data_IF_154287145106
#
_entry.id   IF_154287145106
#
_cell.length_a   1.000
_cell.length_b   1.000
_cell.length_c   1.000
_cell.angle_alpha   90.00
_cell.angle_beta   90.00
_cell.angle_gamma   90.00
#
_symmetry.space_group_name_H-M   'P 1'
#
loop_
_entity.id
_entity.type
_entity.pdbx_description
1 polymer ?
#
# COMPACT_ATOMS: atom_id res chain seq x y z
N UNK A 1 48.21 -30.92 3.64
CA UNK A 1 49.73 -29.77 4.27
C UNK A 1 49.28 -28.51 4.70
N UNK A 2 49.41 -28.73 6.28
CA UNK A 2 49.42 -27.00 7.07
C UNK A 2 50.74 -26.65 6.41
N UNK A 3 50.58 -24.99 6.88
CA UNK A 3 51.25 -24.74 8.18
C UNK A 3 50.35 -23.25 7.70
N UNK A 4 50.22 -21.88 8.74
CA UNK A 4 50.62 -21.67 10.51
C UNK A 4 49.75 -20.68 10.78
N UNK A 5 48.85 -20.75 11.85
CA UNK A 5 48.96 -19.93 13.34
C UNK A 5 50.14 -18.44 13.47
N UNK A 6 48.91 -17.48 13.78
CA UNK A 6 49.75 -16.53 14.10
C UNK A 6 48.21 -15.84 15.04
N UNK A 7 47.46 -16.03 16.18
CA UNK A 7 48.08 -15.11 17.40
C UNK A 7 48.03 -13.88 17.51
N UNK A 8 47.38 -12.99 17.78
CA UNK A 8 47.25 -12.11 18.55
C UNK A 8 46.28 -11.96 19.58
N UNK A 9 46.30 -12.09 20.40
CA UNK A 9 45.88 -11.61 21.95
C UNK A 9 45.69 -10.20 21.57
N UNK A 10 44.42 -9.58 22.16
CA UNK A 10 44.04 -8.17 22.87
C UNK A 10 43.20 -8.76 23.65
N UNK A 11 43.41 -8.63 25.00
CA UNK A 11 42.51 -8.46 26.09
C UNK A 11 42.41 -7.05 26.10
N UNK A 12 41.45 -6.53 25.99
CA UNK A 12 41.11 -5.06 26.59
C UNK A 12 39.97 -5.27 27.41
N UNK A 13 40.08 -5.03 28.58
CA UNK A 13 38.75 -4.78 29.56
C UNK A 13 38.46 -3.73 29.15
N UNK A 14 37.44 -2.77 29.17
CA UNK A 14 36.78 -2.04 28.98
C UNK A 14 35.81 -2.03 29.90
N UNK A 15 35.74 -0.94 31.32
CA UNK A 15 34.55 -1.37 32.08
C UNK A 15 33.18 -0.83 31.62
N UNK A 16 32.15 -1.67 31.25
CA UNK A 16 30.73 -1.66 31.40
C UNK A 16 30.51 -0.96 32.05
N UNK A 17 30.22 0.04 32.11
CA UNK A 17 29.20 1.48 32.39
C UNK A 17 27.96 0.20 32.56
N UNK A 18 27.39 0.32 33.80
CA UNK A 18 25.77 -0.23 34.46
C UNK A 18 24.95 0.76 33.73
N UNK A 19 24.81 1.49 32.40
CA UNK A 19 23.57 2.18 31.46
C UNK A 19 22.73 1.02 31.82
N UNK A 20 21.88 1.77 32.72
CA UNK A 20 20.08 1.35 32.38
C UNK A 20 19.41 1.80 31.64
N UNK A 21 20.07 0.32 30.94
CA UNK A 21 19.29 -0.11 29.24
C UNK A 21 18.04 0.08 29.45
N UNK A 22 16.89 0.45 29.63
CA UNK A 22 15.56 0.80 29.51
C UNK A 22 15.59 -0.34 28.33
N UNK A 23 14.36 -1.06 28.03
CA UNK A 23 13.95 -2.28 27.40
C UNK A 23 14.21 -1.49 25.70
N UNK A 24 15.47 -1.80 25.25
CA UNK A 24 15.11 -1.46 23.40
C UNK A 24 14.16 -1.85 23.01
N UNK A 25 13.10 -1.41 22.66
CA UNK A 25 12.35 -1.90 21.84
C UNK A 25 12.92 -1.78 20.76
N UNK A 26 13.13 -3.20 20.43
CA UNK A 26 13.71 -4.07 18.72
C UNK A 26 12.01 -3.32 18.28
N UNK A 27 12.61 -2.47 17.19
CA UNK A 27 11.24 -2.01 16.39
C UNK A 27 11.29 -3.66 15.28
N UNK A 28 10.59 -4.32 15.76
CA UNK A 28 9.95 -5.64 15.14
C UNK A 28 9.43 -4.63 14.55
N UNK A 29 9.20 -5.48 13.18
CA UNK A 29 9.01 -4.93 11.67
C UNK A 29 7.33 -4.98 12.61
N UNK A 30 6.91 -4.26 12.32
CA UNK A 30 5.03 -4.49 12.30
C UNK A 30 4.51 -5.54 11.21
N UNK A 31 4.04 -6.07 11.71
CA UNK A 31 3.18 -6.65 10.72
C UNK A 31 2.85 -5.81 9.40
N UNK A 32 3.59 -6.22 8.47
CA UNK A 32 2.64 -5.82 6.90
C UNK A 32 1.06 -5.51 6.97
N UNK A 33 0.68 -4.51 6.35
CA UNK A 33 -1.11 -4.46 6.64
C UNK A 33 -1.52 -5.47 6.30
N UNK A 34 -2.38 -5.86 6.81
CA UNK A 34 -3.20 -7.13 6.14
C UNK A 34 -3.96 -7.17 5.17
N UNK A 35 -3.78 -8.37 3.74
CA UNK A 35 -4.26 -8.47 2.74
C UNK A 35 -5.65 -7.86 2.89
N UNK A 36 -6.59 -7.61 4.19
CA UNK A 36 -7.89 -7.36 4.67
C UNK A 36 -7.79 -5.50 4.27
N UNK A 37 -6.88 -5.20 4.54
CA UNK A 37 -7.05 -3.46 4.91
C UNK A 37 -6.67 -3.75 3.38
N UNK A 38 -5.72 -3.82 2.19
CA UNK A 38 -5.49 -3.42 1.07
C UNK A 38 -6.45 -3.98 0.47
N UNK A 39 -7.67 -4.70 0.96
CA UNK A 39 -8.51 -5.12 -0.27
C UNK A 39 -10.27 -4.00 -0.08
N UNK A 40 -10.15 -3.24 1.50
CA UNK A 40 -10.93 -2.51 1.89
C UNK A 40 -10.64 -1.14 1.61
N UNK A 41 -9.01 -0.86 0.83
CA UNK A 41 -8.44 0.50 0.85
C UNK A 41 -8.84 0.41 -1.03
N UNK A 42 -8.79 -0.22 -1.32
CA UNK A 42 -8.39 -0.81 -2.58
C UNK A 42 -10.04 -0.70 -3.48
N UNK A 43 -11.45 -0.99 -2.45
CA UNK A 43 -12.60 -0.84 -2.91
C UNK A 43 -12.85 0.57 -2.41
N UNK A 44 -12.66 1.73 -1.58
CA UNK A 44 -12.72 2.89 -1.58
C UNK A 44 -12.03 3.97 -2.24
N UNK A 45 -10.66 3.42 -2.92
CA UNK A 45 -10.20 4.26 -4.03
C UNK A 45 -10.95 4.01 -4.98
N UNK A 46 -11.12 2.94 -5.50
CA UNK A 46 -12.34 2.68 -6.69
C UNK A 46 -13.15 3.29 -6.67
N UNK A 47 -14.06 3.24 -5.35
CA UNK A 47 -15.35 4.19 -5.31
C UNK A 47 -14.93 5.54 -5.35
N UNK A 48 -13.85 6.12 -5.50
CA UNK A 48 -13.48 7.33 -5.28
C UNK A 48 -13.29 7.94 -6.77
N UNK A 49 -12.38 6.91 -7.42
CA UNK A 49 -12.30 6.97 -8.88
C UNK A 49 -13.69 7.24 -9.59
N UNK A 50 -14.60 5.87 -9.27
CA UNK A 50 -15.91 6.26 -10.13
C UNK A 50 -16.43 7.21 -10.32
N UNK A 51 -16.53 8.16 -8.75
CA UNK A 51 -17.12 9.34 -8.40
C UNK A 51 -16.65 10.24 -9.01
N UNK A 52 -15.07 10.32 -8.98
CA UNK A 52 -14.31 11.21 -9.87
C UNK A 52 -14.87 11.48 -11.36
N UNK A 53 -14.94 10.12 -12.31
CA UNK A 53 -15.23 9.79 -13.42
C UNK A 53 -16.99 10.08 -13.64
N UNK A 54 -17.75 10.28 -12.16
CA UNK A 54 -19.15 10.49 -12.73
C UNK A 54 -19.04 12.24 -12.82
N UNK A 55 -18.14 13.19 -11.70
CA UNK A 55 -17.75 14.36 -11.76
C UNK A 55 -17.06 14.83 -13.21
N UNK A 56 -16.26 13.92 -14.12
CA UNK A 56 -15.82 14.93 -15.08
C UNK A 56 -17.18 15.32 -16.24
N UNK A 57 -17.63 14.86 -16.39
CA UNK A 57 -19.05 15.78 -17.15
C UNK A 57 -19.70 16.68 -16.84
N UNK A 58 -19.48 17.09 -15.89
CA UNK A 58 -19.60 18.83 -15.47
C UNK A 58 -19.06 19.89 -16.12
N UNK A 59 -17.71 19.64 -16.04
CA UNK A 59 -16.66 20.18 -16.40
C UNK A 59 -16.37 21.66 -15.06
N UNK A 60 -16.91 21.49 -14.34
CA UNK A 60 -16.98 22.21 -13.32
C UNK A 60 -15.94 22.07 -12.24
N UNK A 61 -14.49 22.62 -12.05
CA UNK A 61 -12.84 22.31 -10.70
C UNK A 61 -13.90 22.62 -9.70
N UNK A 62 -14.66 23.50 -9.13
CA UNK A 62 -15.22 23.26 -7.80
C UNK A 62 -16.25 21.87 -7.58
N UNK A 63 -16.47 21.11 -8.43
CA UNK A 63 -16.98 19.75 -8.30
C UNK A 63 -15.74 18.66 -8.65
N UNK A 64 -14.71 18.93 -9.51
CA UNK A 64 -13.75 18.05 -10.21
C UNK A 64 -12.66 18.11 -9.02
N UNK A 65 -12.16 19.04 -8.54
CA UNK A 65 -11.28 19.57 -7.61
C UNK A 65 -11.12 18.23 -6.25
N UNK A 66 -12.34 18.35 -5.45
CA UNK A 66 -12.80 17.57 -4.32
C UNK A 66 -12.78 15.85 -4.83
N UNK A 67 -13.25 15.82 -5.73
CA UNK A 67 -13.32 14.30 -6.48
C UNK A 67 -11.88 13.81 -6.86
N UNK A 68 -11.12 14.60 -6.90
CA UNK A 68 -9.87 14.57 -7.48
C UNK A 68 -9.03 14.22 -6.17
N UNK A 69 -9.10 15.07 -5.20
CA UNK A 69 -8.51 15.36 -3.80
C UNK A 69 -8.82 13.61 -3.15
N UNK A 70 -9.86 13.08 -2.89
CA UNK A 70 -10.11 11.99 -2.62
C UNK A 70 -9.68 10.60 -3.43
N UNK A 71 -9.93 10.76 -4.47
CA UNK A 71 -8.64 9.58 -5.58
C UNK A 71 -7.05 9.70 -4.74
N UNK A 72 -6.60 10.85 -5.03
CA UNK A 72 -5.48 11.45 -4.25
C UNK A 72 -5.05 10.50 -3.09
N UNK A 73 -6.09 11.12 -1.94
CA UNK A 73 -5.52 10.72 -0.81
C UNK A 73 -5.87 9.14 -0.36
N UNK A 74 -6.79 8.74 -1.12
CA UNK A 74 -6.98 7.12 -1.06
C UNK A 74 -5.86 6.06 -1.44
N UNK A 75 -5.32 6.92 -2.87
CA UNK A 75 -4.35 6.37 -3.27
C UNK A 75 -2.71 6.41 -2.51
N UNK A 76 -3.07 7.63 -2.18
CA UNK A 76 -1.46 8.08 -1.07
C UNK A 76 -1.68 7.19 0.58
N UNK A 77 -2.97 6.89 0.93
CA UNK A 77 -2.77 5.34 1.54
C UNK A 77 -2.82 4.41 1.54
N UNK A 78 -3.44 4.39 0.02
CA UNK A 78 -3.02 2.47 -0.02
C UNK A 78 -1.13 2.67 -0.48
N UNK A 79 -0.35 3.41 -1.02
CA UNK A 79 0.79 3.44 -0.66
C UNK A 79 1.46 3.19 0.21
N UNK A 80 1.28 4.37 1.57
CA UNK A 80 2.18 4.55 2.41
C UNK A 80 1.79 3.21 3.08
N UNK A 81 0.83 2.79 2.57
CA UNK A 81 0.83 0.92 3.87
C UNK A 81 1.40 -0.17 2.48
N UNK A 82 2.05 0.43 1.79
CA UNK A 82 2.77 -0.35 0.45
C UNK A 82 1.65 -1.83 -0.04
N UNK A 83 0.37 -1.10 0.13
CA UNK A 83 -0.24 -2.03 -0.70
C UNK A 83 0.21 -2.44 -2.22
N UNK A 84 -0.48 -3.08 -3.12
CA UNK A 84 0.10 -3.30 -4.32
C UNK A 84 -0.81 -2.38 -5.39
N UNK A 85 0.26 -1.39 -5.52
CA UNK A 85 -0.46 -0.17 -6.32
C UNK A 85 -0.49 -0.24 -8.37
N UNK A 86 0.50 -1.34 -8.57
CA UNK A 86 -0.09 -1.77 -10.01
C UNK A 86 -1.44 -2.52 -10.06
N UNK A 87 -1.24 -3.58 -8.89
CA UNK A 87 -2.71 -4.06 -9.02
C UNK A 87 -4.16 -2.89 -8.93
N UNK A 88 -3.96 -2.08 -8.17
CA UNK A 88 -4.94 -1.21 -7.99
C UNK A 88 -4.91 0.01 -9.13
N UNK A 89 -3.98 0.11 -10.01
CA UNK A 89 -3.83 1.04 -11.18
C UNK A 89 -4.49 0.17 -12.69
N UNK A 90 -4.19 -1.23 -12.22
CA UNK A 90 -4.69 -2.02 -13.32
C UNK A 90 -6.62 -2.70 -13.09
N UNK A 91 -6.88 -2.63 -11.84
CA UNK A 91 -8.16 -2.13 -11.76
C UNK A 91 -8.93 -1.04 -12.06
N UNK A 92 -8.16 0.08 -12.03
CA UNK A 92 -9.27 1.05 -12.18
C UNK A 92 -8.88 1.21 -13.93
N UNK A 93 -7.75 0.86 -14.15
CA UNK A 93 -7.84 0.85 -16.03
C UNK A 93 -8.82 0.25 -16.74
N UNK A 94 -9.23 -1.08 -15.89
CA UNK A 94 -10.37 -2.55 -16.45
C UNK A 94 -11.32 -1.25 -16.26
N UNK A 95 -11.90 -0.92 -15.52
CA UNK A 95 -13.03 -0.16 -15.64
C UNK A 95 -13.71 0.67 -16.54
N UNK A 96 -12.21 1.17 -16.82
CA UNK A 96 -12.55 2.36 -18.04
C UNK A 96 -13.06 1.80 -19.23
N UNK A 97 -12.25 0.49 -19.25
CA UNK A 97 -11.95 -0.51 -21.03
C UNK A 97 -13.31 -1.54 -20.66
N UNK A 98 -13.62 -1.44 -19.73
CA UNK A 98 -14.69 -2.75 -19.72
C UNK A 98 -16.57 -1.99 -20.04
N UNK A 99 -16.85 -2.94 -20.36
CA UNK A 99 -18.79 -2.43 -21.39
C UNK A 99 -19.31 -1.79 -20.55
N UNK A 100 -19.82 -1.03 -20.95
CA UNK A 100 -21.04 -0.02 -20.61
C UNK A 100 -21.89 -0.41 -20.29
N UNK A 101 -23.13 -1.81 -20.08
CA UNK A 101 -23.74 -2.32 -20.19
C UNK A 101 -24.13 -3.13 -18.32
N UNK A 102 -23.25 -3.18 -17.93
CA UNK A 102 -23.27 -3.18 -16.82
C UNK A 102 -22.60 -2.23 -15.93
N UNK A 103 -23.51 -2.22 -14.32
CA UNK A 103 -23.87 -0.90 -13.19
C UNK A 103 -22.02 -1.05 -13.24
N UNK A 104 -21.87 0.38 -12.96
CA UNK A 104 -20.58 0.76 -12.54
C UNK A 104 -20.13 0.25 -11.52
N UNK A 105 -20.54 0.08 -10.16
CA UNK A 105 -20.36 -0.96 -9.44
C UNK A 105 -19.76 -2.10 -9.72
N UNK A 106 -21.25 -2.89 -10.63
CA UNK A 106 -20.63 -4.62 -10.81
C UNK A 106 -19.58 -4.78 -11.72
N UNK A 107 -18.76 -3.63 -12.74
CA UNK A 107 -17.77 -3.29 -13.29
C UNK A 107 -16.67 -3.51 -12.42
N UNK A 108 -16.65 -2.60 -11.24
CA UNK A 108 -15.64 -2.14 -10.28
C UNK A 108 -15.10 -2.91 -9.63
N UNK A 109 -16.31 -4.13 -8.99
CA UNK A 109 -16.44 -5.30 -8.11
C UNK A 109 -15.32 -6.94 -9.02
N UNK A 110 -16.15 -6.32 -10.40
CA UNK A 110 -15.15 -7.35 -11.10
C UNK A 110 -13.45 -7.01 -11.55
N UNK A 111 -13.42 -6.11 -11.86
CA UNK A 111 -11.82 -5.52 -11.77
C UNK A 111 -10.98 -5.66 -10.87
N UNK A 112 -11.64 -5.26 -9.44
CA UNK A 112 -10.90 -5.69 -8.17
C UNK A 112 -10.47 -7.13 -8.58
N UNK A 113 -11.33 -7.97 -8.76
CA UNK A 113 -11.32 -9.43 -8.54
C UNK A 113 -10.23 -9.78 -9.70
N UNK A 114 -9.90 -9.76 -10.82
CA UNK A 114 -9.66 -9.29 -12.12
C UNK A 114 -7.81 -9.53 -11.44
N UNK A 115 -8.28 -8.35 -10.92
CA UNK A 115 -6.27 -7.42 -10.37
C UNK A 115 -6.12 -7.90 -9.08
N UNK A 116 -7.12 -9.63 -8.72
CA UNK A 116 -6.24 -9.93 -7.75
C UNK A 116 -6.58 -9.53 -6.30
N UNK A 117 -7.29 -8.36 -6.61
CA UNK A 117 -7.11 -7.42 -5.25
C UNK A 117 -8.90 -7.16 -4.69
N UNK A 118 -9.52 -8.59 -5.07
CA UNK A 118 -10.77 -8.94 -4.18
C UNK A 118 -11.09 -10.69 -4.19
N UNK A 119 -11.47 -10.96 -3.04
CA UNK A 119 -11.75 -12.53 -2.89
C UNK A 119 -12.67 -12.81 -3.94
N UNK A 120 -12.74 -13.95 -4.47
CA UNK A 120 -13.65 -14.33 -5.24
C UNK A 120 -14.97 -14.57 -4.56
#
# INVERSE_FOLDING_TARGET
MKPALAAALSLAAALSLAATAGPAQTTQPGPGPSPERCYLLGQIALSHWLDLLGTLGSGDPAVIDPALARVDGSAGLYQTLSCDMPALASAMDCVLVSDAGSPPQTRARQCLRDAGLARP
#
